data_IF_535798618003
#
_entry.id   IF_535798618003
#
_cell.length_a   1.000
_cell.length_b   1.000
_cell.length_c   1.000
_cell.angle_alpha   90.00
_cell.angle_beta   90.00
_cell.angle_gamma   90.00
#
_symmetry.space_group_name_H-M   'P 1'
#
loop_
_entity.id
_entity.type
_entity.pdbx_description
1 polymer ?
#
# COMPACT_ATOMS: atom_id res chain seq x y z
N UNK A 1 -53.54 56.35 -75.79
CA UNK A 1 -53.37 55.66 -74.96
C UNK A 1 -52.07 55.34 -74.00
N UNK A 2 -52.17 55.21 -72.78
CA UNK A 2 -51.47 55.00 -71.53
C UNK A 2 -51.28 53.51 -71.71
N UNK A 3 -49.34 53.52 -71.04
CA UNK A 3 -49.15 52.30 -70.87
C UNK A 3 -48.30 52.70 -69.35
N UNK A 4 -48.48 52.62 -68.26
CA UNK A 4 -48.16 51.78 -66.80
C UNK A 4 -46.71 52.35 -66.41
N UNK A 5 -46.36 52.74 -65.30
CA UNK A 5 -44.91 52.89 -64.48
C UNK A 5 -44.81 51.86 -64.24
N UNK A 6 -43.20 50.86 -63.75
CA UNK A 6 -43.30 50.24 -62.83
C UNK A 6 -42.11 50.24 -62.28
N UNK A 7 -41.97 50.92 -61.09
CA UNK A 7 -40.73 50.77 -60.15
C UNK A 7 -39.83 50.42 -59.91
N UNK A 8 -38.41 50.33 -60.36
CA UNK A 8 -37.19 49.64 -59.91
C UNK A 8 -37.29 49.91 -58.21
N UNK A 9 -37.60 48.58 -57.89
CA UNK A 9 -37.12 48.75 -55.88
C UNK A 9 -36.81 46.93 -55.69
N UNK A 10 -35.40 46.61 -56.72
CA UNK A 10 -35.04 45.15 -55.54
C UNK A 10 -33.86 45.20 -54.66
N UNK A 11 -34.88 45.79 -53.89
CA UNK A 11 -33.60 45.61 -52.23
C UNK A 11 -32.67 44.18 -52.75
N UNK A 12 -31.55 44.81 -53.14
CA UNK A 12 -30.18 43.39 -52.73
C UNK A 12 -29.74 43.93 -51.02
N UNK A 13 -30.15 43.11 -50.24
CA UNK A 13 -29.72 42.74 -49.22
C UNK A 13 -28.05 42.24 -49.32
N UNK A 14 -27.34 42.16 -48.87
CA UNK A 14 -26.41 41.52 -48.97
C UNK A 14 -26.04 40.42 -47.66
N UNK A 15 -26.62 38.89 -47.72
CA UNK A 15 -26.04 38.30 -47.57
C UNK A 15 -25.17 38.25 -46.41
N UNK A 16 -25.11 38.81 -45.15
CA UNK A 16 -24.50 38.69 -43.94
C UNK A 16 -23.83 37.06 -44.15
N UNK A 17 -23.11 36.71 -44.27
CA UNK A 17 -22.23 35.31 -44.03
C UNK A 17 -22.42 35.49 -42.46
N UNK A 18 -23.11 34.75 -41.71
CA UNK A 18 -22.99 34.46 -40.23
C UNK A 18 -21.45 34.04 -40.08
N UNK A 19 -20.93 35.38 -39.21
CA UNK A 19 -19.87 34.68 -38.55
C UNK A 19 -19.89 33.43 -37.51
N UNK A 20 -18.59 32.45 -38.78
CA UNK A 20 -19.00 30.72 -37.76
C UNK A 20 -18.74 31.34 -36.40
N UNK A 21 -19.70 31.27 -35.17
CA UNK A 21 -18.98 31.43 -33.69
C UNK A 21 -17.57 31.00 -33.90
N UNK A 22 -17.10 31.62 -33.13
CA UNK A 22 -15.25 30.95 -32.69
C UNK A 22 -15.49 29.81 -32.21
N UNK A 23 -15.03 29.01 -33.00
CA UNK A 23 -14.83 27.50 -32.09
C UNK A 23 -14.08 27.39 -30.42
N UNK A 24 -15.01 27.02 -29.52
CA UNK A 24 -13.34 26.93 -28.30
C UNK A 24 -12.53 26.26 -28.55
N UNK A 25 -11.77 27.13 -28.27
CA UNK A 25 -10.24 25.64 -27.95
C UNK A 25 -10.13 24.36 -27.38
N UNK A 26 -9.88 23.59 -28.42
CA UNK A 26 -9.72 21.97 -27.47
C UNK A 26 -9.05 22.37 -26.35
N UNK A 27 -10.01 22.00 -25.42
CA UNK A 27 -8.90 21.57 -24.14
C UNK A 27 -8.60 20.27 -23.59
N UNK A 28 -7.42 19.81 -22.60
CA UNK A 28 -6.64 18.60 -22.32
C UNK A 28 -7.26 18.02 -21.09
N UNK A 29 -8.11 17.93 -21.25
CA UNK A 29 -9.62 17.62 -20.12
C UNK A 29 -9.96 15.87 -20.09
N UNK A 30 -9.28 15.23 -19.59
CA UNK A 30 -9.79 13.42 -19.80
C UNK A 30 -11.57 13.73 -19.51
N UNK A 31 -11.87 13.00 -20.09
CA UNK A 31 -13.69 12.39 -20.08
C UNK A 31 -14.34 13.95 -20.16
N UNK A 32 -14.02 15.09 -21.06
CA UNK A 32 -14.72 16.39 -20.81
C UNK A 32 -15.62 16.12 -22.10
N UNK A 33 -17.03 16.11 -22.60
CA UNK A 33 -17.58 16.07 -23.49
C UNK A 33 -16.84 17.91 -24.11
N UNK A 34 -16.89 17.99 -25.40
CA UNK A 34 -15.97 18.75 -26.24
C UNK A 34 -16.84 18.71 -27.73
N UNK A 35 -16.79 20.09 -28.27
CA UNK A 35 -17.13 19.98 -29.76
C UNK A 35 -16.38 19.54 -30.53
N UNK A 36 -15.49 18.99 -30.78
CA UNK A 36 -14.56 18.27 -31.32
C UNK A 36 -14.81 16.78 -31.62
N UNK A 37 -13.95 15.99 -32.93
CA UNK A 37 -14.10 14.78 -32.96
C UNK A 37 -13.23 13.72 -31.69
N UNK A 38 -14.17 12.78 -31.42
CA UNK A 38 -13.59 11.74 -30.37
C UNK A 38 -12.18 11.53 -30.77
N UNK A 39 -11.93 11.26 -32.15
CA UNK A 39 -10.53 11.51 -32.46
C UNK A 39 -9.61 12.76 -32.67
N UNK A 40 -9.71 13.55 -32.43
CA UNK A 40 -8.95 15.07 -32.38
C UNK A 40 -7.92 14.92 -31.47
N UNK A 41 -7.10 15.12 -32.06
CA UNK A 41 -5.57 15.43 -31.15
C UNK A 41 -5.40 16.75 -31.88
N UNK A 42 -4.85 17.73 -30.49
CA UNK A 42 -4.24 19.44 -30.88
C UNK A 42 -2.63 19.21 -31.45
N UNK A 43 -2.16 20.09 -32.22
CA UNK A 43 -1.40 20.09 -32.70
C UNK A 43 0.11 20.00 -31.59
N UNK A 44 -0.23 20.89 -30.61
CA UNK A 44 0.76 20.95 -29.76
C UNK A 44 0.50 19.77 -28.69
N UNK A 45 -0.12 18.79 -28.81
CA UNK A 45 0.18 17.65 -28.05
C UNK A 45 1.64 17.08 -27.53
N UNK A 46 1.63 16.76 -28.68
CA UNK A 46 3.34 15.83 -27.95
C UNK A 46 4.28 16.63 -28.07
N UNK A 47 4.22 18.23 -28.46
CA UNK A 47 5.05 19.08 -27.81
C UNK A 47 5.01 19.18 -26.28
N UNK A 48 3.82 18.67 -26.08
CA UNK A 48 4.01 19.04 -24.05
C UNK A 48 4.38 17.92 -23.65
N UNK A 49 4.62 16.86 -24.19
CA UNK A 49 5.02 15.60 -23.77
C UNK A 49 5.86 15.66 -22.58
N UNK A 50 5.64 15.27 -21.65
CA UNK A 50 6.79 15.38 -20.40
C UNK A 50 7.26 13.60 -20.48
N UNK A 51 8.61 13.73 -20.47
CA UNK A 51 9.77 12.56 -20.39
C UNK A 51 10.47 12.63 -18.79
N UNK A 52 9.68 11.27 -18.12
CA UNK A 52 10.81 11.24 -17.11
C UNK A 52 10.37 12.31 -15.80
N UNK A 53 8.80 12.94 -15.75
CA UNK A 53 9.00 13.83 -14.67
C UNK A 53 8.47 12.86 -13.35
N UNK A 54 8.41 12.13 -13.50
CA UNK A 54 7.75 11.18 -12.35
C UNK A 54 8.86 10.16 -11.63
N UNK A 55 10.16 10.33 -12.51
CA UNK A 55 11.46 9.33 -12.32
C UNK A 55 11.81 9.95 -10.70
N UNK A 56 11.90 8.92 -9.78
CA UNK A 56 12.38 9.31 -8.75
C UNK A 56 14.02 9.01 -8.25
N UNK A 57 15.24 9.47 -7.75
CA UNK A 57 16.20 9.50 -7.88
C UNK A 57 16.66 8.56 -6.25
N UNK A 58 16.73 7.65 -6.11
CA UNK A 58 17.39 6.70 -4.99
C UNK A 58 18.58 6.86 -4.56
N UNK A 59 18.47 7.50 -3.68
CA UNK A 59 19.90 6.84 -2.98
C UNK A 59 20.99 5.51 -2.39
N UNK A 60 21.90 5.36 -2.94
CA UNK A 60 22.24 4.53 -2.69
C UNK A 60 22.18 3.59 -1.61
N UNK A 61 22.61 4.20 -0.23
CA UNK A 61 22.04 3.65 1.16
C UNK A 61 20.53 3.54 1.21
N UNK A 62 20.00 4.13 0.68
CA UNK A 62 18.33 3.99 0.97
C UNK A 62 18.50 2.49 0.25
N UNK A 63 18.51 2.20 -0.64
CA UNK A 63 18.33 0.80 -1.75
C UNK A 63 19.21 0.09 -1.00
N UNK A 64 20.67 -0.23 -0.52
CA UNK A 64 21.25 -0.99 0.10
C UNK A 64 20.37 -1.39 1.70
N UNK A 65 19.89 -0.44 2.27
CA UNK A 65 18.64 -0.93 2.74
C UNK A 65 17.86 -1.52 2.63
N UNK A 66 17.04 -1.57 1.37
CA UNK A 66 15.91 -2.21 1.25
C UNK A 66 16.48 -3.40 0.52
N UNK A 67 17.49 -3.50 -0.14
CA UNK A 67 18.11 -5.05 -0.26
C UNK A 67 18.58 -6.19 0.84
N UNK A 68 18.60 -5.44 1.80
CA UNK A 68 18.34 -6.21 2.75
C UNK A 68 17.12 -7.36 3.26
N UNK A 69 16.35 -6.47 2.80
CA UNK A 69 14.83 -7.51 3.05
C UNK A 69 15.21 -8.74 1.62
N UNK A 70 15.76 -8.85 0.76
CA UNK A 70 15.73 -10.18 -0.10
C UNK A 70 16.69 -10.83 0.72
N UNK A 71 17.77 -10.41 1.48
CA UNK A 71 18.86 -11.24 2.01
C UNK A 71 17.94 -11.47 3.45
N UNK A 72 17.28 -11.15 4.11
CA UNK A 72 16.75 -11.44 5.15
C UNK A 72 15.65 -12.64 4.64
N UNK A 73 14.94 -12.69 3.41
CA UNK A 73 13.74 -13.86 2.77
C UNK A 73 14.71 -15.01 2.65
N UNK A 74 16.04 -14.50 1.64
CA UNK A 74 16.90 -15.81 1.49
C UNK A 74 17.54 -16.53 2.96
N UNK A 75 17.66 -15.71 3.72
CA UNK A 75 18.15 -15.97 5.09
C UNK A 75 16.70 -17.13 5.93
N UNK A 76 15.78 -16.81 5.96
CA UNK A 76 14.77 -17.43 6.21
C UNK A 76 14.16 -18.55 5.39
N UNK A 77 14.60 -18.49 4.05
CA UNK A 77 14.18 -19.88 3.22
C UNK A 77 15.52 -20.71 3.46
N UNK A 78 16.42 -20.46 3.55
CA UNK A 78 18.01 -21.84 4.11
C UNK A 78 17.62 -21.55 5.52
N UNK A 79 17.05 -21.12 6.44
CA UNK A 79 16.91 -21.59 7.73
C UNK A 79 15.59 -22.77 7.91
N UNK A 80 14.54 -22.46 6.62
CA UNK A 80 13.93 -23.65 6.93
C UNK A 80 14.25 -24.88 6.06
N UNK A 81 15.38 -24.61 4.90
CA UNK A 81 15.67 -25.87 4.29
C UNK A 81 16.95 -26.54 5.47
N UNK A 82 17.68 -25.51 5.71
CA UNK A 82 18.54 -26.28 7.17
C UNK A 82 18.02 -26.80 8.14
N UNK A 83 16.76 -26.62 8.83
CA UNK A 83 16.25 -27.01 10.16
C UNK A 83 15.14 -28.95 9.47
N UNK A 84 15.14 -28.48 7.98
CA UNK A 84 14.71 -30.08 7.27
C UNK A 84 15.74 -31.15 6.82
N UNK A 85 17.08 -30.32 6.49
CA UNK A 85 18.07 -31.39 6.72
C UNK A 85 18.16 -32.05 7.72
N UNK A 86 18.45 -30.75 8.88
CA UNK A 86 18.82 -31.75 10.10
C UNK A 86 17.78 -32.19 10.71
N UNK A 87 16.67 -32.45 10.64
CA UNK A 87 15.46 -33.75 10.71
C UNK A 87 15.66 -34.70 10.13
N UNK A 88 15.90 -34.22 8.51
CA UNK A 88 15.78 -35.82 7.80
C UNK A 88 17.09 -36.44 7.57
N UNK A 89 18.37 -35.93 7.62
CA UNK A 89 19.60 -36.49 7.83
C UNK A 89 20.20 -36.75 8.95
N UNK A 90 19.92 -35.82 9.61
CA UNK A 90 21.22 -35.53 11.51
C UNK A 90 20.16 -36.00 12.19
N UNK A 91 18.86 -36.50 12.23
CA UNK A 91 18.05 -37.22 12.86
C UNK A 91 18.05 -35.47 14.38
N UNK A 92 17.81 -34.58 14.09
CA UNK A 92 17.52 -33.53 14.99
C UNK A 92 15.56 -33.72 15.68
N UNK A 93 15.55 -33.44 16.79
CA UNK A 93 14.64 -33.61 17.07
C UNK A 93 13.66 -31.98 16.73
N UNK A 94 12.58 -32.53 15.73
CA UNK A 94 11.57 -31.77 15.07
C UNK A 94 10.65 -30.83 16.26
N UNK A 95 10.82 -31.15 17.20
CA UNK A 95 9.58 -30.47 18.59
C UNK A 95 10.70 -29.41 19.24
N UNK A 96 11.99 -28.82 18.77
CA UNK A 96 12.64 -27.89 19.42
C UNK A 96 12.76 -26.31 18.54
N UNK A 97 12.77 -27.03 17.18
CA UNK A 97 12.89 -25.82 16.40
C UNK A 97 11.22 -25.21 16.36
N UNK A 98 10.46 -25.80 16.34
CA UNK A 98 9.03 -25.95 16.44
C UNK A 98 8.42 -24.60 17.69
N UNK A 99 8.78 -25.26 18.83
CA UNK A 99 8.91 -25.11 20.12
C UNK A 99 9.14 -23.85 20.41
N UNK A 100 10.52 -23.26 19.72
CA UNK A 100 11.11 -21.78 19.81
C UNK A 100 10.12 -20.60 18.74
N UNK A 101 9.74 -21.34 17.63
CA UNK A 101 9.44 -20.48 16.41
C UNK A 101 8.13 -20.06 17.37
N UNK A 102 7.11 -21.39 17.68
CA UNK A 102 5.91 -20.73 18.01
C UNK A 102 5.77 -19.75 19.10
N UNK A 103 7.11 -20.10 20.20
CA UNK A 103 6.74 -19.34 21.36
C UNK A 103 7.16 -17.29 20.77
N UNK A 104 7.83 -17.44 20.16
CA UNK A 104 8.12 -16.68 19.31
C UNK A 104 7.59 -15.85 18.95
N UNK A 105 6.68 -16.77 18.11
CA UNK A 105 5.21 -15.62 17.09
C UNK A 105 4.27 -15.67 18.02
N UNK A 106 4.18 -16.19 19.09
CA UNK A 106 3.03 -16.00 20.21
C UNK A 106 3.73 -14.40 21.07
N UNK A 107 5.12 -14.43 21.56
CA UNK A 107 5.55 -13.31 21.74
C UNK A 107 5.54 -12.00 20.83
N UNK A 108 5.62 -12.26 19.64
CA UNK A 108 5.68 -11.10 17.87
C UNK A 108 3.68 -10.94 18.19
N UNK A 109 2.77 -11.80 18.60
CA UNK A 109 1.56 -11.58 18.57
C UNK A 109 1.25 -10.80 19.21
N UNK A 110 1.69 -11.44 20.28
CA UNK A 110 1.05 -10.06 21.76
C UNK A 110 2.02 -8.58 21.57
N UNK A 111 3.11 -8.72 21.38
CA UNK A 111 3.51 -7.18 20.72
C UNK A 111 2.67 -6.48 19.70
N UNK A 112 2.39 -7.26 18.59
CA UNK A 112 1.71 -6.85 17.50
C UNK A 112 0.20 -6.19 18.51
N UNK A 113 -0.23 -7.26 18.77
CA UNK A 113 -1.91 -6.62 19.16
C UNK A 113 -1.72 -5.24 20.23
N UNK A 114 -0.59 -5.53 21.64
CA UNK A 114 -0.59 -4.42 22.10
C UNK A 114 -0.13 -2.98 21.14
N UNK A 115 0.51 -2.99 20.69
CA UNK A 115 1.08 -1.72 20.23
C UNK A 115 -0.07 -1.46 19.22
N UNK A 116 -1.23 -2.44 18.75
CA UNK A 116 -2.52 -1.81 17.91
C UNK A 116 -3.09 -1.27 18.96
N UNK A 117 -3.44 -2.10 19.91
CA UNK A 117 -4.55 -1.14 20.57
C UNK A 117 -3.29 -0.09 21.22
N UNK A 118 -2.26 0.19 21.68
CA UNK A 118 -2.08 1.16 21.81
C UNK A 118 -2.17 2.75 20.95
N UNK A 119 -1.93 2.15 19.34
CA UNK A 119 -2.02 3.32 18.59
C UNK A 119 -3.90 3.66 18.49
N UNK A 120 -4.31 2.65 18.45
CA UNK A 120 -5.81 3.00 18.48
C UNK A 120 -6.34 4.10 19.64
N UNK A 121 -5.91 3.93 20.55
CA UNK A 121 -5.77 4.45 21.49
C UNK A 121 -5.39 6.09 21.55
N UNK A 122 -4.87 5.39 21.04
CA UNK A 122 -3.62 7.51 21.02
C UNK A 122 -4.48 8.15 19.86
N UNK A 123 -4.55 7.62 18.93
CA UNK A 123 -5.97 7.72 17.76
C UNK A 123 -7.26 8.46 18.02
N UNK A 124 -7.74 7.94 18.95
CA UNK A 124 -9.19 7.82 19.56
C UNK A 124 -9.01 9.63 20.16
N UNK A 125 -7.79 9.17 21.25
CA UNK A 125 -7.57 10.80 22.27
C UNK A 125 -7.00 11.50 21.25
N UNK A 126 -6.67 11.49 19.79
CA UNK A 126 -6.35 13.05 18.87
C UNK A 126 -7.52 13.76 18.37
N UNK A 127 -7.92 12.51 18.04
CA UNK A 127 -9.71 12.55 17.59
C UNK A 127 -10.44 13.46 18.64
N UNK A 128 -10.50 12.99 19.35
CA UNK A 128 -11.55 14.10 20.35
C UNK A 128 -10.91 15.25 21.07
N UNK A 129 -9.54 15.48 20.98
CA UNK A 129 -8.88 16.98 20.71
C UNK A 129 -9.36 18.29 20.00
N UNK A 130 -9.02 17.00 18.83
CA UNK A 130 -9.64 17.75 17.43
C UNK A 130 -11.49 18.49 17.62
N UNK A 131 -11.72 17.18 17.74
CA UNK A 131 -13.48 17.61 18.16
C UNK A 131 -13.58 19.13 19.27
N UNK A 132 -12.58 18.88 20.15
CA UNK A 132 -12.61 19.80 21.43
C UNK A 132 -12.31 21.38 21.08
N UNK A 133 -11.50 21.51 20.20
CA UNK A 133 -10.77 22.27 19.31
C UNK A 133 -11.64 23.29 18.13
N UNK A 134 -12.36 21.86 17.50
CA UNK A 134 -13.36 22.49 16.94
C UNK A 134 -14.75 22.99 17.29
N UNK A 135 -14.95 22.82 18.47
CA UNK A 135 -16.53 23.21 19.55
C UNK A 135 -15.57 24.60 20.04
N UNK A 136 -14.42 24.36 20.68
CA UNK A 136 -13.27 25.66 21.09
C UNK A 136 -13.62 26.74 19.88
N UNK A 137 -12.87 26.94 18.96
CA UNK A 137 -13.12 27.65 18.10
C UNK A 137 -14.41 28.19 17.14
N UNK A 138 -15.42 27.73 17.12
CA UNK A 138 -16.79 28.09 16.93
C UNK A 138 -17.51 28.58 18.07
N UNK A 139 -16.66 28.76 19.36
CA UNK A 139 -17.50 29.98 19.85
C UNK A 139 -16.71 30.68 20.36
N UNK A 140 -15.25 31.39 19.88
CA UNK A 140 -14.69 32.48 19.65
C UNK A 140 -15.89 33.21 19.33
N UNK A 141 -16.83 34.64 19.82
CA UNK A 141 -16.99 35.61 19.52
C UNK A 141 -15.75 36.74 18.72
N UNK A 142 -16.13 36.76 17.05
CA UNK A 142 -15.24 37.23 16.81
C UNK A 142 -15.54 39.11 17.32
N UNK A 143 -14.34 39.16 18.25
CA UNK A 143 -14.26 40.61 18.82
C UNK A 143 -13.61 41.08 17.76
N UNK A 144 -14.62 42.47 16.97
CA UNK A 144 -14.01 43.19 15.78
C UNK A 144 -13.66 44.54 16.80
N UNK A 145 -12.32 44.84 16.90
CA UNK A 145 -11.83 45.91 17.51
C UNK A 145 -12.12 46.77 16.88
N UNK A 146 -12.94 47.67 16.29
CA UNK A 146 -13.44 48.75 15.61
C UNK A 146 -12.24 49.84 16.34
N UNK A 147 -11.04 50.15 16.29
CA UNK A 147 -10.75 51.22 16.25
C UNK A 147 -11.48 52.74 15.75
N UNK A 148 -11.81 53.15 16.70
CA UNK A 148 -12.79 54.32 16.03
C UNK A 148 -11.67 55.58 15.17
N UNK A 149 -11.56 56.14 13.96
CA UNK A 149 -10.77 57.35 13.88
C UNK A 149 -12.09 58.19 13.28
N UNK A 150 -12.41 59.21 14.16
CA UNK A 150 -13.49 60.71 14.22
C UNK A 150 -13.27 61.64 12.80
N UNK A 151 -13.91 61.43 11.64
CA UNK A 151 -14.30 62.90 11.14
C UNK A 151 -15.76 62.58 10.84
N UNK A 152 -16.21 64.36 10.87
CA UNK A 152 -17.82 64.74 10.70
C UNK A 152 -18.04 64.82 9.42
N UNK A 153 -19.22 64.34 9.45
CA UNK A 153 -20.61 65.90 8.80
C UNK A 153 -21.31 65.17 8.13
N UNK A 154 -22.94 65.70 8.29
CA UNK A 154 -24.03 66.39 8.00
C UNK A 154 -24.61 65.40 7.00
N UNK A 155 -26.41 65.56 7.00
CA UNK A 155 -27.24 65.27 6.42
C UNK A 155 -28.50 63.90 6.26
N UNK A 156 -29.35 64.13 7.64
CA UNK A 156 -30.82 63.99 6.90
C UNK A 156 -31.81 63.03 6.29
N UNK A 157 -32.70 62.69 6.82
CA UNK A 157 -33.87 62.05 6.73
C UNK A 157 -34.69 60.86 6.05
N UNK A 158 -34.50 59.90 7.27
CA UNK A 158 -36.04 59.39 7.49
C UNK A 158 -37.02 59.03 6.35
N UNK A 159 -38.05 57.97 6.27
CA UNK A 159 -38.07 56.84 7.12
C UNK A 159 -38.93 55.57 6.60
N UNK A 160 -39.61 54.60 7.61
CA UNK A 160 -40.40 53.69 7.18
C UNK A 160 -40.02 52.30 6.35
N UNK A 161 -40.26 50.68 6.18
CA UNK A 161 -41.45 50.58 7.04
C UNK A 161 -40.99 48.90 7.27
N UNK A 162 -41.05 47.67 7.76
CA UNK A 162 -42.30 47.29 8.31
C UNK A 162 -42.01 46.25 9.50
N UNK A 163 -43.13 45.62 10.72
CA UNK A 163 -42.70 45.06 11.28
C UNK A 163 -43.30 43.83 10.82
N UNK A 164 -43.04 42.25 11.16
CA UNK A 164 -43.70 42.11 12.40
C UNK A 164 -43.25 40.47 12.80
N UNK A 165 -42.87 40.04 13.53
CA UNK A 165 -42.66 38.52 14.70
C UNK A 165 -43.45 37.51 14.11
N UNK A 166 -42.86 36.47 14.64
CA UNK A 166 -43.21 35.06 14.97
C UNK A 166 -42.20 34.76 15.66
N UNK A 167 -42.10 34.68 16.86
CA UNK A 167 -41.74 34.10 18.06
C UNK A 167 -42.28 32.20 18.06
N UNK A 168 -41.55 31.18 17.71
CA UNK A 168 -41.64 29.53 17.64
C UNK A 168 -40.17 29.14 18.52
N UNK A 169 -40.69 29.14 19.95
CA UNK A 169 -39.88 27.69 20.32
C UNK A 169 -40.16 26.51 19.79
N UNK A 170 -38.73 25.80 18.93
CA UNK A 170 -38.94 24.73 18.46
C UNK A 170 -37.37 24.01 18.64
N UNK A 171 -37.64 23.50 19.72
CA UNK A 171 -35.84 22.19 20.08
C UNK A 171 -34.76 21.78 18.77
N UNK A 172 -33.87 22.68 19.61
CA UNK A 172 -32.51 22.17 18.53
C UNK A 172 -32.51 20.50 18.85
N UNK A 173 -32.98 19.68 17.86
CA UNK A 173 -32.36 18.82 17.50
C UNK A 173 -31.01 18.94 17.77
N UNK A 174 -30.34 17.37 18.18
CA UNK A 174 -28.80 17.46 18.08
C UNK A 174 -28.03 16.86 16.54
N UNK A 175 -27.81 17.60 16.24
CA UNK A 175 -26.95 17.52 14.28
C UNK A 175 -26.26 16.13 14.59
N UNK A 176 -26.48 15.27 14.44
CA UNK A 176 -25.84 14.01 14.62
C UNK A 176 -24.67 14.36 13.92
N UNK A 177 -23.08 14.07 14.50
CA UNK A 177 -22.23 14.37 13.18
C UNK A 177 -22.30 13.44 12.24
N UNK A 178 -22.23 14.15 11.00
CA UNK A 178 -22.14 13.78 9.90
C UNK A 178 -20.79 13.46 9.94
N UNK A 179 -20.45 11.41 9.69
CA UNK A 179 -18.94 11.10 9.89
C UNK A 179 -18.31 11.77 8.60
N UNK A 180 -17.28 12.55 9.59
CA UNK A 180 -16.09 12.41 8.68
C UNK A 180 -15.82 11.16 8.35
N UNK A 181 -15.41 10.67 7.09
CA UNK A 181 -14.70 9.50 6.95
C UNK A 181 -13.19 9.77 7.02
N UNK A 182 -12.93 9.83 8.55
CA UNK A 182 -11.88 9.35 8.45
C UNK A 182 -11.63 7.94 8.27
N UNK A 183 -10.58 7.23 7.39
CA UNK A 183 -10.34 6.20 6.95
C UNK A 183 -10.32 5.44 7.96
N UNK A 184 -10.86 4.31 8.68
CA UNK A 184 -11.09 3.91 9.54
C UNK A 184 -10.02 2.64 9.49
N UNK A 185 -8.91 2.36 10.05
CA UNK A 185 -7.93 1.51 10.03
C UNK A 185 -8.96 0.32 10.70
N UNK A 186 -8.81 -0.98 10.60
CA UNK A 186 -9.46 -1.86 10.78
C UNK A 186 -9.88 -2.19 12.19
N UNK A 187 -11.02 -2.36 12.91
CA UNK A 187 -10.34 -2.72 14.45
C UNK A 187 -9.68 -3.29 14.88
N UNK A 188 -8.93 -3.18 16.07
CA UNK A 188 -7.62 -4.36 16.43
C UNK A 188 -8.76 -5.58 16.28
N UNK A 189 -7.91 -6.70 15.71
CA UNK A 189 -8.44 -8.52 15.61
C UNK A 189 -8.43 -8.77 17.30
N UNK A 190 -9.40 -9.40 17.03
CA UNK A 190 -9.94 -9.87 18.28
C UNK A 190 -9.16 -10.94 18.54
N UNK A 191 -8.56 -11.31 20.04
CA UNK A 191 -7.61 -11.89 19.85
C UNK A 191 -8.04 -13.62 20.35
N UNK A 192 -9.50 -13.72 20.74
CA UNK A 192 -10.28 -14.73 20.91
C UNK A 192 -10.55 -15.55 19.21
N UNK A 193 -11.08 -14.87 18.49
CA UNK A 193 -11.13 -15.47 17.23
C UNK A 193 -9.71 -15.99 16.42
N UNK A 194 -8.92 -15.23 16.40
CA UNK A 194 -7.65 -15.29 16.21
C UNK A 194 -7.48 -16.85 16.81
N UNK A 195 -7.16 -16.57 18.02
CA UNK A 195 -6.59 -18.20 18.77
C UNK A 195 -7.75 -19.31 18.40
N UNK A 196 -8.98 -18.87 18.07
CA UNK A 196 -9.89 -20.28 17.48
C UNK A 196 -9.21 -20.77 16.17
N UNK A 197 -9.14 -19.60 15.25
CA UNK A 197 -9.00 -19.88 14.09
C UNK A 197 -6.97 -20.64 14.42
N UNK A 198 -6.10 -20.20 14.62
CA UNK A 198 -4.58 -20.56 15.22
C UNK A 198 -4.96 -22.07 16.02
N UNK A 199 -5.87 -23.02 16.53
CA UNK A 199 -6.46 -23.84 17.44
C UNK A 199 -6.93 -24.59 15.96
N UNK A 200 -7.88 -24.21 15.37
CA UNK A 200 -8.23 -24.87 14.37
C UNK A 200 -7.76 -25.28 13.06
N UNK A 201 -6.66 -24.19 12.95
CA UNK A 201 -5.23 -24.45 11.53
C UNK A 201 -4.44 -26.02 11.88
N UNK A 202 -3.93 -25.87 13.54
CA UNK A 202 -3.02 -26.72 13.99
C UNK A 202 -4.14 -28.03 14.29
N UNK A 203 -4.82 -28.12 14.46
CA UNK A 203 -6.04 -29.36 14.70
C UNK A 203 -5.66 -30.43 13.72
N UNK A 204 -5.93 -29.10 12.20
CA UNK A 204 -6.43 -29.61 10.65
C UNK A 204 -4.65 -30.03 10.45
N UNK A 205 -3.83 -29.39 10.53
CA UNK A 205 -2.26 -29.92 9.98
C UNK A 205 -2.14 -31.28 10.80
N UNK A 206 -2.18 -31.29 12.09
CA UNK A 206 -2.25 -32.54 12.83
C UNK A 206 -3.21 -33.59 12.30
N UNK A 207 -3.97 -33.49 11.80
CA UNK A 207 -4.79 -34.55 11.52
C UNK A 207 -4.49 -34.94 9.68
N UNK A 208 -4.03 -34.06 8.84
CA UNK A 208 -3.58 -34.27 7.64
C UNK A 208 -1.96 -34.68 7.52
N UNK A 209 -1.25 -34.32 8.83
CA UNK A 209 0.00 -34.78 8.66
C UNK A 209 0.25 -36.13 8.29
N UNK A 210 -0.29 -37.74 8.60
CA UNK A 210 -0.15 -38.52 7.88
C UNK A 210 -0.14 -38.40 6.33
N UNK A 211 -1.41 -37.70 6.26
CA UNK A 211 -2.01 -37.68 4.19
C UNK A 211 -0.85 -37.34 3.84
N UNK A 212 -0.01 -35.85 4.30
CA UNK A 212 1.46 -35.11 4.03
C UNK A 212 2.49 -36.27 3.96
N UNK A 213 2.65 -36.93 4.57
CA UNK A 213 3.88 -37.57 4.78
C UNK A 213 3.82 -38.73 3.60
N UNK A 214 2.62 -39.30 3.14
CA UNK A 214 2.90 -40.26 2.45
C UNK A 214 2.45 -39.69 0.89
N UNK A 215 2.26 -38.42 0.59
CA UNK A 215 2.30 -37.81 -0.55
C UNK A 215 3.08 -37.61 -1.37
N UNK A 216 4.49 -37.72 -1.79
CA UNK A 216 5.13 -38.32 -2.25
C UNK A 216 6.28 -39.33 -2.30
N UNK A 217 5.50 -40.53 -1.47
CA UNK A 217 6.29 -41.84 -1.43
C UNK A 217 6.63 -42.35 -2.80
N UNK A 218 5.91 -42.09 -3.98
CA UNK A 218 6.35 -42.55 -5.03
C UNK A 218 7.47 -41.41 -5.71
N UNK A 219 7.92 -41.00 -5.47
CA UNK A 219 8.45 -40.04 -5.91
C UNK A 219 10.20 -40.09 -5.35
N UNK A 220 10.97 -40.06 -6.20
CA UNK A 220 12.71 -40.12 -6.11
C UNK A 220 12.91 -38.26 -5.08
N UNK A 221 14.16 -39.07 -4.35
CA UNK A 221 14.77 -38.05 -3.24
C UNK A 221 15.47 -36.91 -4.29
N UNK A 222 15.96 -36.96 -5.11
CA UNK A 222 16.48 -36.51 -6.37
C UNK A 222 15.31 -35.34 -7.30
N UNK A 223 14.40 -36.12 -7.88
CA UNK A 223 13.46 -35.34 -8.02
C UNK A 223 12.78 -34.34 -7.05
N UNK A 224 13.33 -34.38 -5.44
CA UNK A 224 12.35 -33.83 -4.58
C UNK A 224 12.89 -32.37 -4.21
N UNK A 225 14.17 -32.70 -4.12
CA UNK A 225 15.61 -31.48 -4.11
C UNK A 225 15.44 -30.94 -5.08
N UNK A 226 15.56 -31.47 -6.23
CA UNK A 226 15.28 -30.87 -7.68
C UNK A 226 14.18 -29.68 -7.48
N UNK A 227 12.64 -30.02 -7.07
CA UNK A 227 11.42 -29.46 -7.49
C UNK A 227 11.45 -28.28 -6.43
N UNK A 228 12.59 -28.81 -4.98
CA UNK A 228 12.16 -28.03 -3.83
C UNK A 228 13.24 -26.78 -4.31
N UNK A 229 14.24 -26.94 -4.93
CA UNK A 229 15.05 -25.84 -5.62
C UNK A 229 14.57 -24.62 -6.32
N UNK A 230 13.53 -25.36 -7.14
CA UNK A 230 12.68 -24.90 -8.36
C UNK A 230 11.97 -23.91 -7.27
N UNK A 231 10.87 -24.53 -6.43
CA UNK A 231 10.16 -23.92 -5.80
C UNK A 231 10.48 -22.83 -5.04
N UNK A 232 11.97 -22.79 -4.19
CA UNK A 232 12.57 -21.32 -3.46
C UNK A 232 13.11 -20.29 -4.85
N UNK A 233 13.74 -20.77 -5.90
CA UNK A 233 13.86 -20.16 -6.82
C UNK A 233 12.61 -19.05 -7.26
N UNK A 234 11.59 -19.90 -7.47
CA UNK A 234 10.58 -19.31 -8.18
C UNK A 234 10.20 -17.89 -6.85
N UNK A 235 9.83 -19.19 -5.52
CA UNK A 235 9.51 -18.39 -4.36
C UNK A 235 10.52 -16.43 -4.55
N UNK A 236 11.45 -16.99 -4.34
CA UNK A 236 12.28 -15.65 -4.07
C UNK A 236 11.90 -14.87 -5.74
N UNK A 237 12.01 -15.15 -6.32
CA UNK A 237 11.56 -14.27 -7.73
C UNK A 237 9.97 -13.69 -7.43
N UNK A 238 9.09 -14.49 -7.38
CA UNK A 238 7.58 -13.90 -7.32
C UNK A 238 7.11 -13.27 -5.81
N UNK A 239 8.23 -13.20 -5.08
CA UNK A 239 8.28 -12.20 -3.22
C UNK A 239 7.95 -10.91 -3.78
N UNK A 240 6.83 -10.05 -3.49
CA UNK A 240 6.91 -8.82 -3.06
C UNK A 240 8.03 -8.41 -1.98
N UNK A 241 8.58 -7.60 -2.71
CA UNK A 241 9.94 -7.18 -1.77
C UNK A 241 9.60 -5.20 -1.10
N UNK A 242 8.44 -4.74 -1.88
CA UNK A 242 7.62 -3.26 -2.06
C UNK A 242 7.98 -3.04 -0.59
N UNK A 243 8.36 -1.70 -0.13
CA UNK A 243 8.28 -1.24 0.45
C UNK A 243 7.14 0.12 0.62
N UNK A 244 6.58 0.02 1.02
CA UNK A 244 5.40 1.25 0.89
C UNK A 244 6.22 2.15 2.13
N UNK A 245 6.89 3.17 1.63
CA UNK A 245 7.83 4.32 1.96
C UNK A 245 6.34 5.27 2.49
N UNK A 246 6.29 6.00 3.91
CA UNK A 246 5.46 7.24 3.84
C UNK A 246 6.33 7.81 3.00
N UNK A 247 5.35 8.76 2.27
CA UNK A 247 6.28 10.18 1.55
C UNK A 247 6.47 11.07 1.83
N UNK A 248 7.50 11.05 2.69
CA UNK A 248 7.55 12.61 3.54
C UNK A 248 7.85 13.99 2.64
N UNK A 249 7.26 13.61 1.36
CA UNK A 249 7.39 14.71 1.00
C UNK A 249 6.17 14.86 -0.37
N UNK A 250 4.88 14.42 0.05
CA UNK A 250 3.42 14.50 -0.24
C UNK A 250 2.53 15.40 0.29
N UNK A 251 2.81 15.98 0.98
CA UNK A 251 1.66 17.06 1.46
C UNK A 251 1.24 18.25 0.51
N UNK A 252 1.64 18.27 -0.99
CA UNK A 252 1.58 19.17 -2.00
C UNK A 252 1.20 18.53 -3.19
N UNK A 253 1.08 17.42 -3.45
CA UNK A 253 0.47 16.85 -4.52
C UNK A 253 -0.98 15.85 -4.58
N UNK A 254 -1.80 15.89 -3.62
CA UNK A 254 -2.75 15.12 -2.69
C UNK A 254 -4.07 15.54 -4.57
N UNK A 255 -3.87 15.87 -5.06
CA UNK A 255 -4.85 16.61 -6.29
C UNK A 255 -4.54 15.18 -7.04
N UNK A 256 -4.86 14.50 -7.14
CA UNK A 256 -5.34 13.42 -8.50
C UNK A 256 -4.07 12.54 -8.74
N UNK A 257 -4.39 10.94 -8.12
CA UNK A 257 -3.92 9.72 -8.92
C UNK A 257 -5.15 9.05 -8.60
N UNK A 258 -5.65 8.41 -9.47
CA UNK A 258 -7.32 7.55 -9.47
C UNK A 258 -6.58 6.48 -8.17
N UNK A 259 -7.52 6.60 -7.07
CA UNK A 259 -7.63 5.37 -6.11
C UNK A 259 -7.54 4.07 -6.47
N UNK A 260 -8.12 3.42 -8.04
CA UNK A 260 -8.71 2.38 -8.34
C UNK A 260 -7.47 1.77 -8.90
N UNK A 261 -6.34 2.51 -9.37
CA UNK A 261 -4.49 1.18 -9.95
C UNK A 261 -4.09 1.44 -9.03
N UNK A 262 -3.91 1.59 -7.86
CA UNK A 262 -2.37 1.32 -6.48
C UNK A 262 -3.01 -0.21 -6.41
N UNK A 263 -4.92 -0.36 -6.15
CA UNK A 263 -4.97 -1.44 -5.28
C UNK A 263 -5.19 -3.01 -5.97
N UNK A 264 -5.30 -2.99 -7.26
CA UNK A 264 -5.45 -4.34 -8.29
C UNK A 264 -4.00 -4.85 -7.86
N UNK A 265 -2.54 -3.93 -8.37
CA UNK A 265 -1.45 -4.46 -8.09
C UNK A 265 -0.59 -5.19 -6.58
N UNK A 266 -0.86 -4.43 -5.97
CA UNK A 266 -0.29 -4.91 -4.14
C UNK A 266 -1.26 -6.61 -4.07
N UNK A 267 -2.57 -6.85 -4.43
CA UNK A 267 -2.83 -8.05 -3.78
C UNK A 267 -2.22 -8.82 -4.62
N UNK A 268 -2.35 -9.40 -5.78
CA UNK A 268 -2.06 -10.71 -6.08
C UNK A 268 -0.54 -11.20 -5.71
N UNK A 269 0.37 -10.32 -6.10
CA UNK A 269 1.44 -11.22 -5.90
C UNK A 269 1.86 -12.22 -4.56
N UNK A 270 1.55 -11.28 -3.46
CA UNK A 270 1.93 -11.30 -2.40
C UNK A 270 1.49 -13.36 -1.59
N UNK A 271 0.42 -13.28 -2.40
CA UNK A 271 -0.50 -15.08 -2.24
C UNK A 271 0.57 -15.99 -3.08
N UNK A 272 1.26 -15.42 -4.25
CA UNK A 272 1.96 -16.22 -4.99
C UNK A 272 3.63 -17.14 -4.30
N UNK A 273 4.05 -16.15 -3.91
CA UNK A 273 5.07 -16.63 -3.23
C UNK A 273 4.64 -17.45 -2.08
N UNK A 274 3.42 -17.06 -1.09
CA UNK A 274 3.62 -17.36 0.50
C UNK A 274 3.01 -18.91 -0.19
N UNK A 275 1.85 -19.33 -1.42
CA UNK A 275 1.45 -20.59 -1.65
C UNK A 275 3.01 -21.88 -2.26
N UNK A 276 3.51 -20.81 -2.51
CA UNK A 276 4.83 -21.63 -3.29
C UNK A 276 6.01 -22.39 -1.74
N UNK A 277 5.99 -21.43 -1.06
CA UNK A 277 6.46 -21.59 0.27
C UNK A 277 5.94 -22.87 0.91
N UNK A 278 4.55 -22.56 0.89
CA UNK A 278 3.89 -23.73 1.49
C UNK A 278 4.41 -25.12 0.68
N UNK A 279 4.01 -25.26 -0.46
CA UNK A 279 4.02 -26.03 -1.51
C UNK A 279 5.65 -26.87 -1.10
N UNK A 280 6.62 -26.19 -1.18
CA UNK A 280 7.94 -25.83 -0.56
C UNK A 280 7.94 -27.24 0.70
N UNK A 281 7.62 -26.49 2.18
CA UNK A 281 7.42 -27.08 2.76
C UNK A 281 6.72 -28.32 2.87
N UNK A 282 5.70 -28.58 2.18
CA UNK A 282 5.52 -29.68 1.91
C UNK A 282 5.50 -30.90 1.21
N UNK A 283 6.28 -30.84 0.42
CA UNK A 283 6.90 -31.29 -0.78
C UNK A 283 8.30 -31.87 0.39
N UNK A 284 8.80 -31.32 0.79
CA UNK A 284 9.61 -31.66 1.84
C UNK A 284 9.55 -32.06 3.34
N UNK A 285 8.47 -31.92 3.62
CA UNK A 285 7.72 -32.51 5.27
C UNK A 285 7.10 -33.94 4.75
N UNK A 286 7.08 -34.20 3.12
CA UNK A 286 6.69 -35.62 2.70
C UNK A 286 7.50 -36.64 2.81
N UNK A 287 8.75 -36.39 3.18
CA UNK A 287 10.08 -36.87 3.22
C UNK A 287 10.76 -37.66 4.72
N UNK A 288 10.32 -36.75 5.70
CA UNK A 288 10.25 -37.20 6.81
C UNK A 288 9.67 -38.19 8.33
N UNK A 289 10.09 -39.37 8.09
CA UNK A 289 9.84 -40.79 8.78
C UNK A 289 8.42 -40.49 9.62
N UNK A 290 8.50 -39.84 10.61
CA UNK A 290 7.25 -39.43 11.34
C UNK A 290 6.41 -38.04 11.15
N UNK A 291 5.11 -38.60 11.83
CA UNK A 291 3.68 -37.72 11.66
C UNK A 291 4.23 -36.94 12.33
N UNK A 292 5.01 -36.71 13.61
CA UNK A 292 5.04 -35.89 14.48
C UNK A 292 5.90 -34.75 13.86
N UNK A 293 7.09 -35.30 13.13
CA UNK A 293 7.73 -34.46 12.16
C UNK A 293 7.05 -33.73 10.97
N UNK A 294 6.77 -34.38 10.26
CA UNK A 294 5.79 -33.83 9.26
C UNK A 294 5.02 -32.68 9.99
N UNK A 295 4.65 -32.64 10.87
CA UNK A 295 3.64 -31.68 11.58
C UNK A 295 4.35 -30.45 12.17
N UNK A 296 5.24 -30.96 12.96
CA UNK A 296 5.93 -30.02 13.47
C UNK A 296 7.03 -29.22 12.67
N UNK A 297 7.31 -29.43 11.28
CA UNK A 297 7.87 -28.83 9.85
C UNK A 297 7.12 -28.15 9.54
N UNK A 298 6.17 -28.66 9.32
CA UNK A 298 5.33 -27.50 8.42
C UNK A 298 4.43 -26.51 9.52
N UNK A 299 4.60 -26.33 10.72
CA UNK A 299 3.78 -25.44 11.80
C UNK A 299 5.26 -24.43 11.60
N UNK A 300 6.23 -24.83 11.56
CA UNK A 300 7.73 -24.26 11.94
C UNK A 300 7.71 -23.25 10.36
N UNK A 301 7.64 -24.20 9.11
CA UNK A 301 7.45 -23.57 8.10
C UNK A 301 6.70 -22.16 7.94
N UNK A 302 5.25 -23.01 8.38
CA UNK A 302 4.12 -21.77 8.08
C UNK A 302 4.71 -20.23 9.15
N UNK A 303 5.07 -20.20 10.16
CA UNK A 303 5.57 -19.98 10.81
C UNK A 303 6.75 -18.64 10.40
N UNK A 304 7.89 -19.09 9.83
CA UNK A 304 9.04 -18.69 9.49
C UNK A 304 8.64 -17.89 8.06
N UNK A 305 8.01 -18.58 7.44
CA UNK A 305 7.72 -17.90 5.72
C UNK A 305 6.23 -17.05 5.57
N UNK A 306 5.70 -17.42 6.14
CA UNK A 306 4.10 -16.96 6.42
C UNK A 306 4.11 -15.79 7.71
N UNK A 307 4.56 -16.08 9.30
CA UNK A 307 3.85 -14.81 9.78
C UNK A 307 5.03 -14.12 10.25
N UNK A 308 6.35 -14.57 10.62
CA UNK A 308 7.15 -13.72 10.62
C UNK A 308 7.38 -12.57 9.78
N UNK A 309 7.79 -12.51 8.14
CA UNK A 309 7.61 -11.58 7.48
C UNK A 309 6.41 -10.55 7.62
N UNK A 310 5.42 -10.87 7.79
CA UNK A 310 4.40 -9.93 8.47
C UNK A 310 4.27 -9.30 9.66
N UNK A 311 4.96 -9.79 10.56
CA UNK A 311 5.66 -9.62 11.86
C UNK A 311 6.66 -8.12 11.75
N UNK A 312 7.87 -8.84 10.88
CA UNK A 312 8.89 -7.76 10.19
C UNK A 312 8.28 -6.95 9.72
N UNK A 313 7.68 -6.77 8.76
CA UNK A 313 6.83 -5.49 7.93
C UNK A 313 6.19 -4.81 8.64
N UNK A 314 5.20 -5.40 9.88
CA UNK A 314 4.80 -4.39 10.71
C UNK A 314 5.57 -3.61 11.32
N UNK A 315 6.83 -4.32 12.52
CA UNK A 315 7.60 -3.13 12.93
C UNK A 315 8.44 -2.27 12.40
N UNK A 316 8.43 -2.35 10.98
CA UNK A 316 9.34 -1.24 9.68
C UNK A 316 7.85 -0.21 9.90
N UNK A 317 6.73 -0.69 9.62
CA UNK A 317 5.81 0.33 9.34
C UNK A 317 5.10 1.12 10.67
N UNK A 318 5.59 0.82 11.69
CA UNK A 318 5.39 1.36 12.95
C UNK A 318 6.57 1.69 13.52
N UNK A 319 7.50 2.17 12.61
CA UNK A 319 8.85 2.97 12.99
C UNK A 319 9.92 2.79 14.49
N UNK A 320 9.46 0.98 14.73
CA UNK A 320 10.54 0.36 15.29
C UNK A 320 11.69 0.01 14.71
N UNK A 321 12.60 0.72 13.96
CA UNK A 321 13.61 0.21 13.26
C UNK A 321 15.06 -0.21 13.96
N UNK A 322 15.15 0.14 15.17
CA UNK A 322 16.33 -0.82 16.32
C UNK A 322 15.70 -2.27 16.50
N UNK A 323 14.42 -2.36 16.42
CA UNK A 323 13.82 -3.73 16.72
C UNK A 323 14.01 -4.47 15.59
N UNK A 324 13.65 -4.05 14.22
CA UNK A 324 13.69 -4.37 12.98
C UNK A 324 14.91 -4.85 12.60
N UNK A 325 16.32 -4.11 13.00
CA UNK A 325 17.30 -4.79 12.88
C UNK A 325 17.96 -5.42 13.75
N UNK A 326 17.50 -5.40 14.96
CA UNK A 326 17.80 -6.56 15.47
C UNK A 326 17.25 -7.64 15.89
N UNK A 327 16.23 -7.70 14.37
CA UNK A 327 15.61 -8.84 13.80
C UNK A 327 16.24 -10.04 13.10
N UNK A 328 16.54 -8.73 12.03
CA UNK A 328 17.60 -8.99 11.00
C UNK A 328 19.06 -9.48 10.82
N UNK A 329 19.30 -8.93 12.20
CA UNK A 329 20.83 -9.73 12.36
C UNK A 329 20.88 -10.95 13.22
N UNK A 330 19.64 -10.93 14.22
CA UNK A 330 19.10 -12.23 15.21
C UNK A 330 19.26 -13.37 13.86
N UNK A 331 18.25 -12.93 12.95
CA UNK A 331 18.05 -14.08 11.97
C UNK A 331 19.56 -14.52 11.17
N UNK A 332 20.28 -13.65 10.69
CA UNK A 332 20.81 -13.51 9.60
C UNK A 332 22.25 -14.51 10.04
N UNK A 333 22.53 -14.10 11.40
CA UNK A 333 23.83 -14.46 12.10
C UNK A 333 23.26 -15.74 12.42
N UNK A 334 22.19 -16.48 13.23
CA UNK A 334 21.93 -17.45 13.43
C UNK A 334 21.94 -18.22 12.08
N UNK A 335 21.16 -17.97 10.84
CA UNK A 335 21.30 -19.10 9.84
C UNK A 335 23.01 -18.81 9.68
N UNK A 336 23.86 -17.94 9.43
CA UNK A 336 25.46 -18.27 9.31
C UNK A 336 26.06 -19.03 9.79
N UNK A 337 25.76 -19.48 11.18
CA UNK A 337 26.13 -20.00 12.12
C UNK A 337 25.91 -21.36 11.28
N UNK A 338 24.16 -21.50 11.93
CA UNK A 338 23.65 -22.76 11.21
C UNK A 338 24.22 -23.62 9.58
N UNK A 339 24.79 -22.49 8.44
CA UNK A 339 25.55 -22.96 7.63
C UNK A 339 27.01 -23.37 8.02
N UNK A 340 27.68 -22.75 8.88
CA UNK A 340 28.79 -22.92 9.35
C UNK A 340 28.82 -24.48 10.28
N UNK A 341 27.75 -24.84 11.04
CA UNK A 341 27.58 -25.93 11.22
C UNK A 341 27.42 -27.08 10.38
N UNK A 342 26.84 -26.90 9.65
CA UNK A 342 26.57 -27.94 8.60
C UNK A 342 27.39 -28.37 6.94
N UNK A 343 27.67 -27.00 6.76
CA UNK A 343 28.82 -26.89 5.72
C UNK A 343 30.26 -26.95 6.12
N UNK A 344 30.63 -26.36 7.12
CA UNK A 344 31.86 -25.75 7.40
C UNK A 344 32.27 -24.24 6.88
N UNK A 345 33.34 -23.92 6.90
CA UNK A 345 33.96 -22.61 6.09
C UNK A 345 33.68 -22.50 5.18
N UNK A 346 33.53 -23.37 3.99
CA UNK A 346 33.81 -23.27 3.19
C UNK A 346 32.53 -23.17 2.38
N UNK A 347 31.40 -23.18 2.96
CA UNK A 347 29.75 -23.05 2.76
C UNK A 347 29.66 -21.25 3.21
N UNK A 348 30.04 -21.41 4.77
CA UNK A 348 29.92 -20.43 5.01
C UNK A 348 30.63 -19.10 3.92
N UNK A 349 31.82 -19.28 3.40
CA UNK A 349 32.44 -18.42 2.72
C UNK A 349 31.27 -18.05 1.09
N UNK A 350 31.21 -19.18 0.85
CA UNK A 350 29.75 -19.17 -0.65
C UNK A 350 28.83 -18.54 0.04
N UNK A 351 28.21 -18.16 0.93
CA UNK A 351 26.66 -17.72 1.71
C UNK A 351 27.21 -16.24 1.98
N UNK A 352 27.96 -16.27 2.65
CA UNK A 352 28.37 -14.78 2.83
C UNK A 352 28.95 -13.51 1.76
N UNK A 353 29.71 -14.52 0.71
CA UNK A 353 29.68 -13.72 -0.62
C UNK A 353 28.51 -13.54 -1.40
N UNK A 354 27.62 -14.50 -1.51
CA UNK A 354 26.38 -14.13 -2.41
C UNK A 354 25.30 -13.04 -1.60
N UNK A 355 25.47 -13.16 -0.10
CA UNK A 355 24.59 -12.26 0.54
C UNK A 355 25.49 -11.10 0.37
N UNK A 356 26.90 -10.26 0.27
CA UNK A 356 27.67 -9.07 0.12
C UNK A 356 27.32 -9.00 -1.35
N UNK A 357 27.09 -9.84 -2.26
CA UNK A 357 27.04 -9.68 -3.89
C UNK A 357 25.43 -9.00 -4.06
N UNK A 358 24.71 -9.89 -3.54
CA UNK A 358 23.13 -9.09 -3.42
C UNK A 358 23.38 -7.63 -3.00
N UNK A 359 23.75 -7.40 -1.40
CA UNK A 359 23.94 -6.03 -0.98
C UNK A 359 24.53 -4.88 -1.78
N UNK A 360 25.52 -5.70 -2.70
CA UNK A 360 26.10 -4.28 -2.81
C UNK A 360 26.23 -4.31 -4.52
N UNK A 361 26.29 -5.14 -5.15
CA UNK A 361 25.94 -5.35 -6.87
C UNK A 361 24.55 -5.38 -7.16
N UNK A 362 23.37 -6.27 -5.72
CA UNK A 362 22.18 -5.64 -6.50
C UNK A 362 21.85 -3.92 -6.34
N UNK A 363 22.44 -2.91 -5.31
CA UNK A 363 21.60 -1.76 -5.25
C UNK A 363 22.53 -0.91 -6.64
N UNK A 364 24.00 -1.13 -7.03
CA UNK A 364 24.28 -1.04 -8.09
C UNK A 364 23.25 -0.65 -9.59
N UNK A 365 23.48 -2.52 -9.59
CA UNK A 365 22.79 -2.67 -10.78
C UNK A 365 21.43 -1.86 -10.96
N UNK A 366 20.54 -1.61 -10.03
CA UNK A 366 19.48 -1.46 -10.07
C UNK A 366 19.57 0.27 -10.55
N UNK A 367 20.47 0.98 -9.99
CA UNK A 367 21.24 2.33 -10.04
C UNK A 367 21.34 2.39 -11.80
N UNK A 368 21.86 1.29 -12.43
CA UNK A 368 22.58 1.62 -13.36
C UNK A 368 21.24 1.19 -14.43
N UNK A 369 20.39 0.33 -14.18
CA UNK A 369 19.06 0.43 -14.92
C UNK A 369 18.40 1.50 -15.28
N UNK A 370 18.07 2.06 -13.93
CA UNK A 370 17.29 3.50 -14.06
C UNK A 370 18.21 4.55 -15.02
N UNK A 371 18.82 4.12 -15.74
CA UNK A 371 19.51 5.42 -16.71
C UNK A 371 18.54 4.55 -17.99
N UNK A 372 17.99 3.57 -17.92
CA UNK A 372 17.10 3.07 -19.14
C UNK A 372 15.67 3.13 -19.07
N UNK A 373 15.35 4.06 -17.67
CA UNK A 373 14.40 4.08 -17.22
C UNK A 373 13.27 5.14 -18.53
N UNK A 374 12.12 4.81 -19.35
CA UNK A 374 11.80 5.80 -19.88
C UNK A 374 10.52 5.72 -20.12
N UNK A 375 9.85 7.02 -18.63
CA UNK A 375 8.45 7.00 -18.35
C UNK A 375 7.91 8.30 -19.39
N UNK A 376 6.76 8.28 -20.24
CA UNK A 376 6.43 9.49 -21.14
C UNK A 376 5.02 9.67 -20.69
N UNK A 377 4.96 11.03 -19.85
CA UNK A 377 3.53 11.13 -19.07
C UNK A 377 2.91 11.49 -20.23
N UNK A 378 1.21 11.40 -20.54
CA UNK A 378 0.66 11.96 -21.50
C UNK A 378 0.51 13.35 -20.41
N UNK A 379 0.04 14.48 -21.77
CA UNK A 379 -0.33 15.71 -20.79
C UNK A 379 -1.51 15.67 -20.25
N UNK A 380 -2.41 14.98 -20.23
CA UNK A 380 -3.81 14.66 -19.75
C UNK A 380 -4.06 14.94 -18.16
N UNK A 381 -4.83 16.46 -18.28
CA UNK A 381 -5.28 16.51 -16.62
C UNK A 381 -6.58 15.59 -16.25
N UNK A 382 -7.35 15.14 -15.72
CA UNK A 382 -8.51 14.70 -15.22
C UNK A 382 -9.39 15.64 -15.14
N UNK A 383 -10.70 15.22 -15.46
CA UNK A 383 -11.36 16.34 -15.51
C UNK A 383 -11.83 16.41 -14.24
N UNK A 384 -11.87 17.74 -13.75
CA UNK A 384 -12.20 17.79 -11.94
C UNK A 384 -13.79 17.53 -12.44
N UNK A 385 -14.80 16.93 -11.18
CA UNK A 385 -16.22 16.90 -11.08
C UNK A 385 -16.87 17.86 -10.60
N UNK A 386 -17.97 18.37 -11.24
CA UNK A 386 -18.87 19.75 -10.97
C UNK A 386 -19.95 18.95 -10.00
N UNK A 387 -19.02 19.54 -8.87
CA UNK A 387 -20.16 19.16 -7.59
C UNK A 387 -21.03 20.09 -7.63
N UNK A 388 -22.53 20.15 -7.87
CA UNK A 388 -23.93 20.64 -7.98
C UNK A 388 -24.07 20.72 -6.01
N UNK A 389 -23.42 22.47 -5.49
CA UNK A 389 -23.97 22.55 -4.39
C UNK A 389 -25.30 22.33 -4.63
N UNK A 390 -26.36 20.99 -4.07
CA UNK A 390 -27.64 21.49 -3.95
C UNK A 390 -27.62 22.05 -2.53
N UNK A 391 -28.25 23.43 -1.93
CA UNK A 391 -28.51 23.68 -1.07
C UNK A 391 -29.68 23.33 -0.56
N UNK A 392 -29.61 22.27 0.50
CA UNK A 392 -30.09 22.08 1.69
C UNK A 392 -30.52 22.83 2.62
#
# INVERSE_FOLDING_TARGET
MEVVSRDRNANHRPLKFAERPERKQWKKLLWLKQDYPDNYTDKSFLSQLKRNSTVVNYSYLKLVNDFTLIVLHLSVLALVNIVFFGVYSLDWNPVVPTFISSTLTMAGFAIYVFTLKRRHQQEVVIALERERKLKTNKFRPFIQTSRSRSTSRQGSNVPSRENSQNRGNGTLNPLTPSTIHVVTESNPPSVANTLKSCILIVLTLLTFSPVLKSLTNSTSSDSIWALSTWLCFFNVLFNDYTIEFPSLHHHDQQQQQPLQQQQHTQVSNSNISKNLSLSNAIVLASRLNSNLAVFCFIVFSIQLNGLFPMFNNFTRKVGYTRFHWFQVTVVVLGVDIAVYQMGGLVWLLCWTIAHFTIIMVGPAYFLALQKYKDELQGPWDPAQPILKNNGL
#
